data_IF_093457352385
#
_entry.id   IF_093457352385
#
_cell.length_a   1.000
_cell.length_b   1.000
_cell.length_c   1.000
_cell.angle_alpha   90.00
_cell.angle_beta   90.00
_cell.angle_gamma   90.00
#
_symmetry.space_group_name_H-M   'P 1'
#
loop_
_entity.id
_entity.type
_entity.pdbx_description
1 polymer ?
#
# COMPACT_ATOMS: atom_id res chain seq x y z
N UNK A 1 -4.46 -34.16 -1.33
CA UNK A 1 -4.27 -32.94 -0.98
C UNK A 1 -5.59 -33.18 0.21
N UNK A 2 -4.70 -32.78 1.82
CA UNK A 2 -5.32 -32.95 2.98
C UNK A 2 -6.48 -32.19 3.57
N UNK A 3 -7.66 -32.77 3.58
CA UNK A 3 -8.17 -31.59 4.40
C UNK A 3 -8.19 -31.78 5.11
N UNK A 4 -8.30 -30.43 5.74
CA UNK A 4 -7.93 -29.87 7.00
C UNK A 4 -8.95 -29.39 8.18
N UNK A 5 -9.71 -30.03 8.66
CA UNK A 5 -10.72 -29.26 9.12
C UNK A 5 -10.26 -28.64 10.79
N UNK A 6 -10.70 -27.24 10.17
CA UNK A 6 -10.38 -26.55 11.49
C UNK A 6 -11.48 -26.12 12.83
N UNK A 7 -10.73 -26.55 13.58
CA UNK A 7 -11.49 -26.97 14.81
C UNK A 7 -10.91 -26.27 15.99
N UNK A 8 -12.25 -25.41 16.29
CA UNK A 8 -12.32 -23.79 17.33
C UNK A 8 -12.31 -23.21 16.47
N UNK A 9 -13.31 -21.69 16.25
CA UNK A 9 -12.87 -20.54 16.92
C UNK A 9 -13.32 -20.25 18.12
N UNK A 10 -12.17 -19.03 18.55
CA UNK A 10 -12.56 -18.30 20.21
C UNK A 10 -14.06 -17.59 20.28
N UNK A 11 -13.96 -17.26 21.25
CA UNK A 11 -14.95 -16.17 21.22
C UNK A 11 -14.67 -14.37 20.22
N UNK A 12 -14.10 -14.78 19.96
CA UNK A 12 -13.37 -13.59 18.91
C UNK A 12 -13.12 -13.54 17.46
N UNK A 13 -13.60 -15.31 17.52
CA UNK A 13 -13.69 -16.20 15.91
C UNK A 13 -12.50 -16.38 15.07
N UNK A 14 -11.38 -16.14 16.40
CA UNK A 14 -9.95 -16.69 15.74
C UNK A 14 -10.08 -17.82 15.68
N UNK A 15 -9.01 -18.49 14.61
CA UNK A 15 -9.09 -19.74 14.26
C UNK A 15 -7.71 -20.25 14.40
N UNK A 16 -7.63 -21.16 15.05
CA UNK A 16 -6.10 -22.03 15.14
C UNK A 16 -5.71 -22.33 14.05
N UNK A 17 -4.25 -22.25 13.68
CA UNK A 17 -4.04 -22.27 12.26
C UNK A 17 -3.78 -23.93 11.90
N UNK A 18 -3.76 -24.80 10.81
CA UNK A 18 -3.14 -25.87 10.57
C UNK A 18 -1.57 -25.65 10.31
N UNK A 19 -0.73 -26.89 11.00
CA UNK A 19 0.51 -26.56 11.04
C UNK A 19 1.57 -26.37 10.14
N UNK A 20 0.71 -27.11 8.97
CA UNK A 20 1.41 -26.22 7.51
C UNK A 20 1.46 -24.97 7.34
N UNK A 21 0.62 -24.22 7.80
CA UNK A 21 0.69 -22.71 7.53
C UNK A 21 1.14 -21.81 8.73
N UNK A 22 1.80 -22.50 10.06
CA UNK A 22 2.15 -22.03 11.17
C UNK A 22 3.54 -20.95 10.80
N UNK A 23 4.27 -21.19 9.75
CA UNK A 23 5.63 -21.03 9.36
C UNK A 23 5.31 -20.12 8.38
N UNK A 24 4.00 -20.06 7.69
CA UNK A 24 4.32 -19.31 6.37
C UNK A 24 3.72 -17.53 6.94
N UNK A 25 4.48 -16.77 6.18
CA UNK A 25 4.41 -15.04 7.06
C UNK A 25 3.13 -14.56 6.74
N UNK A 26 2.25 -15.55 5.36
CA UNK A 26 0.99 -14.43 4.39
C UNK A 26 0.42 -15.33 4.42
N UNK A 27 -0.39 -15.58 4.26
CA UNK A 27 -1.67 -16.77 3.02
C UNK A 27 -2.88 -16.01 3.26
N UNK A 28 -3.70 -16.44 1.76
CA UNK A 28 -4.87 -16.08 1.61
C UNK A 28 -5.84 -16.93 2.06
N UNK A 29 -7.34 -16.70 2.65
CA UNK A 29 -8.23 -17.45 2.74
C UNK A 29 -9.94 -17.01 1.52
N UNK A 30 -10.29 -17.91 1.30
CA UNK A 30 -11.74 -17.97 0.70
C UNK A 30 -12.83 -18.96 1.24
N UNK A 31 -13.71 -18.49 1.37
CA UNK A 31 -14.85 -19.04 1.48
C UNK A 31 -15.77 -20.09 0.76
N UNK A 32 -15.99 -21.35 0.69
CA UNK A 32 -16.79 -21.61 -0.30
C UNK A 32 -17.42 -22.73 0.41
N UNK A 33 -18.73 -22.20 0.23
CA UNK A 33 -20.36 -23.11 1.31
C UNK A 33 -19.93 -22.62 3.04
N UNK A 34 -19.54 -24.29 3.26
CA UNK A 34 -19.36 -24.57 4.78
C UNK A 34 -17.68 -24.82 4.92
N UNK A 35 -16.53 -24.44 3.78
CA UNK A 35 -15.81 -24.51 4.18
C UNK A 35 -14.37 -23.19 3.61
N UNK A 36 -13.43 -23.38 4.91
CA UNK A 36 -12.35 -22.49 4.59
C UNK A 36 -11.15 -22.86 3.70
N UNK A 37 -11.14 -21.91 2.75
CA UNK A 37 -9.50 -22.45 2.20
C UNK A 37 -8.55 -21.65 2.23
N UNK A 38 -7.66 -22.47 2.92
CA UNK A 38 -6.50 -21.08 3.12
C UNK A 38 -4.93 -21.74 1.75
N UNK A 39 -4.68 -20.16 1.03
CA UNK A 39 -3.75 -20.59 0.04
C UNK A 39 -2.24 -19.83 0.43
N UNK A 40 -1.43 -20.82 0.56
CA UNK A 40 0.40 -20.24 0.94
C UNK A 40 0.36 -18.78 -0.39
N UNK A 41 0.50 -17.77 0.15
CA UNK A 41 0.86 -16.36 -0.95
C UNK A 41 2.47 -16.67 -1.00
N UNK A 42 2.56 -17.49 -2.07
CA UNK A 42 4.07 -17.80 -2.44
C UNK A 42 4.19 -16.24 -3.10
N UNK A 43 5.09 -15.26 -2.51
CA UNK A 43 5.82 -14.25 -2.89
C UNK A 43 4.92 -13.72 -3.60
N UNK A 44 3.86 -11.76 -2.63
CA UNK A 44 3.76 -11.05 -3.44
C UNK A 44 5.37 -10.28 -4.04
N UNK A 45 4.99 -10.25 -5.42
CA UNK A 45 6.46 -9.15 -6.09
C UNK A 45 6.00 -7.96 -5.19
N UNK A 46 7.04 -7.70 -4.56
CA UNK A 46 7.25 -6.56 -3.69
C UNK A 46 6.56 -5.28 -4.64
N UNK A 47 6.82 -5.45 -5.81
CA UNK A 47 6.04 -4.62 -6.38
C UNK A 47 5.19 -5.12 -7.58
N UNK A 48 4.34 -4.90 -7.85
CA UNK A 48 3.19 -5.66 -9.13
C UNK A 48 3.66 -5.22 -9.57
N UNK A 49 3.56 -6.04 -11.42
CA UNK A 49 4.43 -5.85 -12.41
C UNK A 49 3.51 -4.61 -13.15
N UNK A 50 4.04 -3.45 -13.10
CA UNK A 50 3.27 -2.68 -13.71
C UNK A 50 3.11 -2.19 -14.98
N UNK A 51 4.33 -3.25 -15.38
CA UNK A 51 4.11 -3.33 -17.19
C UNK A 51 3.10 -2.49 -18.05
N UNK A 52 1.55 -3.24 -17.53
CA UNK A 52 0.50 -3.14 -18.44
C UNK A 52 0.07 -1.77 -18.15
N UNK A 53 0.43 -1.34 -16.82
CA UNK A 53 -0.62 0.05 -16.55
C UNK A 53 0.42 1.33 -17.89
N UNK A 54 -0.93 2.00 -18.33
CA UNK A 54 -0.21 2.90 -18.91
C UNK A 54 0.57 3.52 -18.92
N UNK A 55 1.48 4.36 -19.46
CA UNK A 55 2.37 5.58 -18.88
C UNK A 55 1.56 6.80 -18.95
N UNK A 56 1.12 7.12 -18.33
CA UNK A 56 0.22 8.50 -18.33
C UNK A 56 1.62 9.20 -18.40
N UNK A 57 1.79 9.68 -19.91
CA UNK A 57 2.97 10.69 -19.61
C UNK A 57 2.01 11.81 -19.53
N UNK A 58 2.54 12.50 -18.46
CA UNK A 58 2.07 13.85 -18.11
C UNK A 58 2.10 14.66 -19.59
N UNK A 59 1.05 15.74 -19.43
CA UNK A 59 0.69 16.81 -20.56
C UNK A 59 1.88 17.84 -20.22
N UNK A 60 2.35 18.43 -21.62
CA UNK A 60 3.53 18.88 -21.37
C UNK A 60 3.25 19.89 -20.04
N UNK A 61 2.40 19.94 -20.06
CA UNK A 61 2.01 21.71 -19.14
C UNK A 61 2.14 21.30 -17.38
N UNK A 62 1.90 20.08 -17.20
CA UNK A 62 2.12 19.03 -16.23
C UNK A 62 3.29 18.87 -15.68
N UNK A 63 4.20 18.49 -16.48
CA UNK A 63 5.51 17.78 -16.69
C UNK A 63 6.43 19.14 -16.70
N UNK A 64 6.46 20.63 -17.16
CA UNK A 64 7.20 21.93 -16.91
C UNK A 64 6.71 22.48 -15.57
N UNK A 65 5.22 22.09 -15.13
CA UNK A 65 5.31 22.76 -13.26
C UNK A 65 5.57 22.01 -12.64
N UNK A 66 5.87 20.27 -12.18
CA UNK A 66 6.55 19.53 -12.00
C UNK A 66 7.60 19.59 -11.70
N UNK A 67 8.79 19.97 -13.23
CA UNK A 67 10.54 20.25 -12.96
C UNK A 67 10.67 21.59 -12.65
N UNK A 68 9.59 22.76 -12.38
CA UNK A 68 9.80 23.92 -12.05
C UNK A 68 9.65 24.13 -10.49
N UNK A 69 8.81 22.93 -9.99
CA UNK A 69 8.62 22.87 -8.21
C UNK A 69 9.82 21.78 -7.85
N UNK A 70 10.49 21.11 -8.36
CA UNK A 70 11.49 20.13 -7.74
C UNK A 70 12.90 20.56 -7.99
N UNK A 71 12.89 21.78 -9.02
CA UNK A 71 13.93 22.25 -9.40
C UNK A 71 14.03 23.47 -8.65
N UNK A 72 13.48 23.39 -7.66
CA UNK A 72 13.15 25.24 -7.00
C UNK A 72 14.39 25.01 -5.66
N UNK A 73 14.91 25.92 -5.93
CA UNK A 73 16.12 25.69 -4.92
C UNK A 73 15.81 27.28 -3.57
N UNK A 74 14.89 27.78 -3.88
CA UNK A 74 14.09 28.87 -3.05
C UNK A 74 14.29 28.73 -1.61
N UNK A 75 14.96 29.43 -1.28
CA UNK A 75 15.39 29.27 0.66
C UNK A 75 13.78 29.40 1.30
N UNK A 76 13.28 28.39 2.20
CA UNK A 76 12.08 28.18 2.68
C UNK A 76 11.95 29.67 3.84
N UNK A 77 10.66 30.27 3.81
CA UNK A 77 10.31 31.56 4.36
C UNK A 77 10.00 30.98 6.09
N UNK A 78 10.90 31.51 6.97
CA UNK A 78 10.37 30.94 8.53
C UNK A 78 9.62 32.30 9.01
N UNK A 79 8.66 32.47 9.28
CA UNK A 79 7.58 33.28 9.83
C UNK A 79 7.07 32.84 10.92
N UNK A 80 6.43 33.65 12.00
CA UNK A 80 5.66 32.75 12.89
C UNK A 80 4.09 32.52 12.49
N UNK A 81 3.43 32.84 11.81
CA UNK A 81 2.41 33.13 11.30
C UNK A 81 2.14 33.11 9.76
N UNK A 82 0.98 32.83 9.27
CA UNK A 82 0.63 32.59 8.09
C UNK A 82 0.83 34.33 7.43
N UNK A 83 -0.05 35.15 7.85
CA UNK A 83 0.26 36.86 7.40
C UNK A 83 1.45 37.19 7.24
N UNK A 84 1.86 36.62 8.49
CA UNK A 84 3.79 37.30 8.09
C UNK A 84 4.79 36.30 6.97
N UNK A 85 3.93 35.17 6.75
CA UNK A 85 4.76 34.21 5.51
C UNK A 85 4.22 35.18 4.02
N UNK A 86 3.52 35.40 3.88
CA UNK A 86 2.82 36.40 3.03
C UNK A 86 3.40 37.49 2.66
N UNK A 87 3.47 38.38 3.56
CA UNK A 87 4.24 39.75 3.86
C UNK A 87 5.68 39.39 3.38
N UNK A 88 5.93 38.33 3.36
CA UNK A 88 7.86 37.97 2.98
C UNK A 88 7.77 37.35 1.92
N UNK A 89 6.84 36.76 1.25
CA UNK A 89 7.02 36.11 -0.29
C UNK A 89 6.68 37.51 -1.12
N UNK A 90 6.16 38.71 -0.36
CA UNK A 90 5.59 39.89 -1.85
C UNK A 90 7.23 40.31 -1.51
N UNK A 91 8.04 40.52 -1.02
CA UNK A 91 9.17 41.41 -0.79
C UNK A 91 10.17 41.18 -1.95
#
# INVERSE_FOLDING_TARGET
>A
MAEINILKTDARGRITLPSAFRKEPLFEYAIKGDQIILYPVRTIRKYPDMSDLPTEELSPEEAEKEKRVNTDTRPGIKAATPAEAIKKTRK
#
